data_IF_293790248711
#
_entry.id   IF_293790248711
#
_cell.length_a   1.000
_cell.length_b   1.000
_cell.length_c   1.000
_cell.angle_alpha   90.00
_cell.angle_beta   90.00
_cell.angle_gamma   90.00
#
_symmetry.space_group_name_H-M   'P 1'
#
loop_
_entity.id
_entity.type
_entity.pdbx_description
1 polymer ?
#
# COMPACT_ATOMS: atom_id res chain seq x y z
N UNK A 1 -21.62 2.65 -23.19
CA UNK A 1 -21.70 2.75 -21.87
C UNK A 1 -20.40 3.23 -21.17
N UNK A 2 -20.31 4.57 -20.72
CA UNK A 2 -18.71 4.79 -20.40
C UNK A 2 -18.93 4.01 -18.52
N UNK A 3 -18.01 3.21 -18.85
CA UNK A 3 -17.24 2.74 -17.56
C UNK A 3 -17.24 3.72 -16.23
N UNK A 4 -18.21 3.21 -15.22
CA UNK A 4 -17.81 3.94 -14.10
C UNK A 4 -16.41 3.96 -13.70
N UNK A 5 -15.71 4.71 -12.90
CA UNK A 5 -14.87 4.35 -12.32
C UNK A 5 -15.25 4.08 -10.51
N UNK A 6 -14.19 3.32 -10.13
CA UNK A 6 -14.60 2.88 -9.14
C UNK A 6 -14.16 3.55 -8.12
N UNK A 7 -14.86 3.04 -6.68
CA UNK A 7 -14.83 3.57 -5.59
C UNK A 7 -13.22 3.36 -4.85
N UNK A 8 -12.83 4.07 -5.07
CA UNK A 8 -11.56 3.20 -4.18
C UNK A 8 -11.47 3.87 -1.93
N UNK A 9 -11.30 2.63 -1.20
CA UNK A 9 -11.53 2.60 -0.19
C UNK A 9 -9.75 2.09 0.22
N UNK A 10 -8.83 2.91 1.10
CA UNK A 10 -7.60 2.45 0.94
C UNK A 10 -7.38 2.04 3.19
N UNK A 11 -7.02 1.25 2.90
CA UNK A 11 -6.67 0.43 4.37
C UNK A 11 -5.66 1.46 5.14
N UNK A 12 -5.26 2.33 5.57
CA UNK A 12 -4.25 3.58 6.26
C UNK A 12 -3.58 2.50 6.99
N UNK A 13 -4.73 2.54 7.74
CA UNK A 13 -3.86 1.07 9.23
C UNK A 13 -2.43 0.21 8.64
N UNK A 14 -3.16 -0.44 7.37
CA UNK A 14 -2.57 -1.40 7.31
C UNK A 14 -1.30 -1.02 5.97
N UNK A 15 -1.60 -0.24 5.37
CA UNK A 15 -0.66 0.37 4.63
C UNK A 15 0.52 1.52 5.58
N UNK A 16 0.35 1.45 6.59
CA UNK A 16 1.47 2.24 7.35
C UNK A 16 2.14 1.18 7.92
N UNK A 17 1.58 -0.08 8.23
CA UNK A 17 2.24 -0.83 9.24
C UNK A 17 3.06 -1.40 7.90
N UNK A 18 2.86 -1.65 6.32
CA UNK A 18 3.12 -2.06 5.11
C UNK A 18 4.87 -1.74 4.92
N UNK A 19 4.33 -0.09 4.88
CA UNK A 19 5.64 0.91 4.65
C UNK A 19 6.47 0.97 5.79
N UNK A 20 5.94 0.99 6.64
CA UNK A 20 7.44 0.90 8.11
C UNK A 20 8.19 -0.44 7.92
N UNK A 21 7.29 -1.45 7.21
CA UNK A 21 8.79 -2.60 7.30
C UNK A 21 9.68 -2.68 6.23
N UNK A 22 8.72 -2.04 5.01
CA UNK A 22 9.09 -2.84 3.84
C UNK A 22 10.38 -1.39 3.67
N UNK A 23 10.31 0.31 3.74
CA UNK A 23 11.34 1.00 3.99
C UNK A 23 12.80 0.87 5.41
N UNK A 24 14.01 1.35 4.65
CA UNK A 24 14.69 1.49 5.85
C UNK A 24 14.36 2.67 6.54
N UNK A 25 14.70 2.89 7.95
CA UNK A 25 14.44 3.25 8.76
C UNK A 25 14.99 5.13 8.65
N UNK A 26 13.87 5.84 7.87
CA UNK A 26 14.39 7.18 7.52
C UNK A 26 14.00 8.51 8.40
N UNK A 27 15.18 8.97 8.70
CA UNK A 27 14.83 10.49 9.20
C UNK A 27 14.76 11.99 8.96
N UNK A 28 14.23 12.46 9.32
CA UNK A 28 14.45 13.92 9.08
C UNK A 28 15.69 14.29 9.15
N UNK A 29 16.13 16.01 9.30
CA UNK A 29 17.35 16.73 9.91
C UNK A 29 16.56 17.15 11.91
N UNK A 30 15.66 16.56 11.88
CA UNK A 30 14.84 17.05 13.24
C UNK A 30 15.17 15.68 14.39
N UNK A 31 15.52 14.51 13.23
CA UNK A 31 15.34 13.08 13.85
C UNK A 31 14.20 12.64 13.91
N UNK A 32 13.14 13.44 13.80
CA UNK A 32 11.64 12.75 13.46
C UNK A 32 11.68 11.31 12.38
N UNK A 33 11.49 10.32 12.77
CA UNK A 33 10.97 9.15 11.51
C UNK A 33 9.95 9.62 10.60
N UNK A 34 10.52 9.38 9.49
CA UNK A 34 9.18 10.02 8.11
C UNK A 34 9.20 8.41 7.07
N UNK A 35 9.69 7.46 7.33
CA UNK A 35 10.13 6.36 6.35
C UNK A 35 8.65 5.56 5.94
N UNK A 36 7.63 5.39 7.31
CA UNK A 36 6.68 5.36 6.85
C UNK A 36 5.29 5.90 6.13
N UNK A 37 5.27 7.37 6.63
CA UNK A 37 4.97 8.03 5.80
C UNK A 37 4.87 8.33 4.50
N UNK A 38 6.62 8.31 4.28
CA UNK A 38 7.20 8.94 2.78
C UNK A 38 6.45 6.96 1.90
N UNK A 39 6.38 6.01 2.45
CA UNK A 39 5.88 5.04 1.88
C UNK A 39 4.45 4.92 1.71
N UNK A 40 3.49 5.30 2.11
CA UNK A 40 2.62 5.60 2.21
C UNK A 40 1.91 6.69 1.36
N UNK A 41 2.96 7.77 1.53
CA UNK A 41 2.35 8.74 0.47
C UNK A 41 2.78 7.95 -1.33
N UNK A 42 3.61 7.76 -1.26
CA UNK A 42 4.20 7.43 -2.75
C UNK A 42 2.99 5.88 -3.07
N UNK A 43 2.27 5.20 -2.09
CA UNK A 43 1.26 4.56 -2.56
C UNK A 43 0.12 4.75 -2.72
N UNK A 44 -0.06 6.03 -2.18
CA UNK A 44 -1.34 6.29 -2.37
C UNK A 44 -1.28 7.52 -3.62
N UNK A 45 -0.21 8.34 -4.07
CA UNK A 45 0.03 9.05 -4.97
C UNK A 45 0.14 8.20 -6.55
N UNK A 46 0.84 6.62 -6.58
CA UNK A 46 0.83 5.81 -7.06
C UNK A 46 -0.62 5.36 -7.90
N UNK A 47 -1.56 4.97 -6.72
CA UNK A 47 -3.42 4.44 -7.01
C UNK A 47 -4.10 5.66 -7.76
N UNK A 48 -3.65 7.36 -7.13
CA UNK A 48 -4.43 8.14 -7.80
C UNK A 48 -4.02 8.41 -8.79
N UNK A 49 -2.54 8.04 -9.51
CA UNK A 49 -2.05 8.49 -11.07
C UNK A 49 -2.69 6.84 -11.88
N UNK A 50 -2.58 5.98 -11.16
CA UNK A 50 -2.95 4.59 -12.07
C UNK A 50 -4.65 4.64 -12.15
N UNK A 51 -5.60 4.95 -11.15
CA UNK A 51 -7.15 4.75 -11.17
C UNK A 51 -7.50 6.26 -11.43
N UNK A 52 -7.08 7.32 -11.31
CA UNK A 52 -7.97 9.00 -11.20
C UNK A 52 -9.32 8.80 -10.58
N UNK A 53 -9.38 8.16 -9.08
CA UNK A 53 -10.85 7.92 -8.77
C UNK A 53 -11.34 9.37 -8.40
N UNK A 54 -12.99 9.67 -8.95
CA UNK A 54 -13.28 10.28 -8.06
C UNK A 54 -13.67 10.66 -6.91
N UNK A 55 -13.95 8.82 -6.93
CA UNK A 55 -14.40 8.48 -5.21
C UNK A 55 -13.96 7.82 -4.55
N UNK A 56 -12.90 8.17 -2.91
CA UNK A 56 -12.04 7.67 -2.43
C UNK A 56 -12.11 7.75 -0.59
N UNK A 57 -11.48 6.89 -0.34
CA UNK A 57 -11.30 7.27 1.28
C UNK A 57 -10.13 6.42 1.55
N UNK A 58 -9.33 7.26 2.96
CA UNK A 58 -8.63 6.30 3.42
C UNK A 58 -9.29 6.24 4.99
N UNK A 59 -9.54 4.65 5.37
CA UNK A 59 -9.58 4.70 6.03
C UNK A 59 -8.48 4.27 7.58
N UNK A 60 -8.51 5.01 8.82
CA UNK A 60 -7.36 4.60 9.95
C UNK A 60 -8.08 3.89 11.18
N UNK A 61 -7.83 2.85 11.65
CA UNK A 61 -8.19 2.62 13.29
C UNK A 61 -8.05 3.32 14.44
N UNK A 62 -9.62 3.85 14.73
CA UNK A 62 -9.32 4.98 15.73
C UNK A 62 -8.72 4.36 17.22
N UNK A 63 -7.78 4.85 17.99
CA UNK A 63 -7.53 4.60 19.02
C UNK A 63 -8.48 4.06 20.09
N UNK A 64 -8.41 3.16 21.18
CA UNK A 64 -9.25 2.73 21.91
C UNK A 64 -9.60 1.02 21.22
N UNK A 65 -10.47 0.37 22.34
CA UNK A 65 -11.13 -1.00 22.59
C UNK A 65 -12.24 -1.04 21.26
N UNK A 66 -12.11 -2.44 20.31
CA UNK A 66 -13.25 -2.54 19.63
C UNK A 66 -14.23 -3.77 20.16
N UNK A 67 -15.24 -3.97 19.65
CA UNK A 67 -16.26 -4.53 19.63
C UNK A 67 -15.52 -6.24 19.68
N UNK A 68 -14.70 -6.69 19.15
CA UNK A 68 -13.71 -7.86 18.79
C UNK A 68 -12.60 -7.83 20.41
N UNK A 69 -12.87 -6.70 20.89
CA UNK A 69 -11.83 -6.87 22.81
C UNK A 69 -12.66 -7.06 23.24
N UNK A 70 -13.74 -6.85 23.20
CA UNK A 70 -14.88 -7.45 24.02
C UNK A 70 -15.31 -8.61 23.94
N UNK A 71 -15.69 -9.13 22.82
CA UNK A 71 -15.85 -10.42 22.54
C UNK A 71 -15.03 -11.42 22.72
N UNK A 72 -13.63 -11.10 22.65
CA UNK A 72 -12.57 -12.07 23.16
C UNK A 72 -11.39 -11.46 23.76
N UNK A 73 -11.28 -11.15 24.92
CA UNK A 73 -9.92 -10.94 25.60
C UNK A 73 -8.45 -11.15 25.18
N UNK A 74 -8.68 -12.07 24.39
CA UNK A 74 -7.28 -12.84 23.61
C UNK A 74 -6.74 -11.77 22.31
N UNK A 75 -7.54 -11.88 21.72
CA UNK A 75 -7.52 -11.31 20.09
C UNK A 75 -6.96 -9.97 20.28
N UNK A 76 -5.98 -10.29 19.12
CA UNK A 76 -4.57 -9.53 18.70
C UNK A 76 -3.65 -9.21 19.74
N UNK A 77 -3.98 -10.11 20.94
CA UNK A 77 -2.91 -10.28 22.11
C UNK A 77 -1.31 -10.63 21.48
N UNK A 78 -1.26 -11.48 20.84
CA UNK A 78 0.00 -11.71 20.47
C UNK A 78 0.84 -10.43 19.50
N UNK A 79 0.14 -9.66 19.38
CA UNK A 79 0.83 -8.64 18.57
C UNK A 79 1.30 -7.55 19.31
N UNK A 80 2.45 -7.36 19.07
CA UNK A 80 3.72 -6.39 19.86
C UNK A 80 2.99 -4.73 19.73
N UNK A 81 2.92 -3.90 20.87
CA UNK A 81 2.62 -2.43 20.94
C UNK A 81 3.42 -1.81 19.25
N UNK A 82 2.44 -1.33 18.83
CA UNK A 82 3.35 -0.17 17.62
C UNK A 82 4.72 0.33 18.09
N UNK A 83 5.37 0.58 17.22
CA UNK A 83 6.59 1.12 17.51
C UNK A 83 6.36 2.26 17.72
N UNK A 84 7.17 2.93 18.69
CA UNK A 84 6.77 4.66 19.26
C UNK A 84 7.21 5.31 18.27
N UNK A 85 8.10 5.12 17.23
CA UNK A 85 8.90 5.90 15.70
C UNK A 85 7.63 5.71 14.79
N UNK A 86 6.80 4.53 14.60
CA UNK A 86 5.44 4.50 13.59
C UNK A 86 4.22 5.38 14.93
N UNK A 87 4.08 5.07 15.64
CA UNK A 87 3.33 6.15 16.24
C UNK A 87 3.16 7.69 16.27
N UNK A 88 4.60 7.72 16.33
CA UNK A 88 5.24 9.53 15.39
C UNK A 88 4.92 9.90 14.52
N UNK A 89 4.51 8.79 13.93
CA UNK A 89 4.35 9.57 12.23
C UNK A 89 2.46 9.07 11.83
N UNK A 90 2.11 8.49 12.51
CA UNK A 90 0.89 8.69 12.32
C UNK A 90 -0.29 9.85 11.56
N UNK A 91 0.05 11.09 12.82
CA UNK A 91 -0.51 12.39 12.93
C UNK A 91 0.17 12.83 11.78
N UNK A 92 1.18 12.99 10.98
CA UNK A 92 1.73 13.79 9.78
C UNK A 92 1.38 13.26 8.79
N UNK A 93 1.15 11.84 8.88
CA UNK A 93 0.33 10.72 7.79
C UNK A 93 -1.35 11.91 7.60
N UNK A 94 -1.90 11.65 8.55
CA UNK A 94 -3.60 11.84 8.77
C UNK A 94 -3.49 13.44 7.97
N UNK A 95 -2.45 13.83 8.16
CA UNK A 95 -2.54 15.56 7.97
C UNK A 95 -2.15 15.93 6.24
N UNK A 96 -0.67 14.87 5.98
CA UNK A 96 -0.54 14.54 4.93
C UNK A 96 -1.94 13.97 4.03
N UNK A 97 -2.58 13.42 4.15
CA UNK A 97 -3.84 12.19 3.67
C UNK A 97 -4.89 13.86 3.46
N UNK A 98 -5.44 14.61 4.36
CA UNK A 98 -6.22 15.45 4.22
C UNK A 98 -5.36 16.70 3.22
N UNK A 99 -4.46 17.37 3.10
CA UNK A 99 -3.70 18.07 2.57
C UNK A 99 -3.11 17.89 1.17
N UNK A 100 -3.58 15.77 0.38
CA UNK A 100 -3.67 15.97 -0.47
C UNK A 100 -5.44 15.96 -0.87
N UNK A 101 -6.28 16.45 -0.46
CA UNK A 101 -7.63 16.70 -0.74
C UNK A 101 -8.70 14.70 -0.51
N UNK A 102 -7.97 14.10 0.01
CA UNK A 102 -8.75 12.61 0.33
C UNK A 102 -9.11 12.79 1.64
N UNK A 103 -10.64 12.14 1.35
CA UNK A 103 -11.66 12.12 2.41
C UNK A 103 -11.02 10.55 3.70
N UNK A 104 -10.78 11.30 4.84
CA UNK A 104 -9.84 10.54 5.61
C UNK A 104 -10.88 10.46 6.80
N UNK A 105 -11.32 9.03 7.17
CA UNK A 105 -12.69 8.34 7.67
C UNK A 105 -11.11 7.52 9.22
N UNK A 106 -12.15 7.81 10.59
CA UNK A 106 -11.80 6.75 11.46
C UNK A 106 -12.98 7.00 12.44
N UNK A 107 -13.45 5.83 12.73
CA UNK A 107 -14.74 5.49 13.38
C UNK A 107 -14.05 4.70 14.90
N UNK A 108 -14.75 5.04 16.24
CA UNK A 108 -14.04 4.63 17.29
C UNK A 108 -14.98 3.31 17.73
N UNK A 109 -14.51 2.61 18.22
CA UNK A 109 -15.28 0.72 18.45
C UNK A 109 -15.28 -0.02 17.64
N UNK A 110 -14.73 0.01 16.73
CA UNK A 110 -14.34 -0.47 15.57
C UNK A 110 -13.82 -0.81 14.61
N UNK A 111 -12.58 -1.40 13.76
CA UNK A 111 -11.77 -1.80 12.91
C UNK A 111 -11.87 -0.65 11.64
N UNK A 112 -10.94 -0.32 11.16
CA UNK A 112 -10.86 -0.01 9.47
C UNK A 112 -11.45 -0.58 8.73
N UNK A 113 -11.22 -2.15 8.93
CA UNK A 113 -11.93 -3.30 8.09
C UNK A 113 -13.41 -3.19 8.05
N UNK A 114 -13.95 -3.02 9.35
CA UNK A 114 -15.76 -3.08 8.97
C UNK A 114 -16.23 -2.04 8.60
N UNK A 115 -15.36 -0.27 9.01
CA UNK A 115 -15.93 0.56 7.95
C UNK A 115 -15.92 0.51 6.94
N UNK A 116 -14.50 -0.27 5.84
CA UNK A 116 -14.01 -0.76 4.67
C UNK A 116 -15.21 -1.86 4.12
N UNK A 117 -15.49 -2.17 4.97
CA UNK A 117 -16.61 -3.81 4.67
C UNK A 117 -17.80 -2.94 4.35
N UNK A 118 -18.28 -2.43 5.34
CA UNK A 118 -19.68 -1.15 5.47
C UNK A 118 -19.77 -0.36 3.95
N UNK A 119 -18.96 0.51 3.60
CA UNK A 119 -18.87 1.13 2.83
C UNK A 119 -18.52 0.42 1.35
N UNK A 120 -18.25 -0.60 1.20
CA UNK A 120 -17.44 -1.84 0.08
C UNK A 120 -18.66 -2.13 0.06
N UNK A 121 -19.73 -2.84 0.66
CA UNK A 121 -21.17 -3.52 0.33
C UNK A 121 -22.04 -2.37 -0.12
N UNK A 122 -22.16 -1.13 0.87
CA UNK A 122 -23.22 -0.14 0.60
C UNK A 122 -22.75 0.12 -1.08
N UNK A 123 -21.59 0.80 -1.58
CA UNK A 123 -21.44 1.05 -2.73
C UNK A 123 -21.83 0.35 -3.87
N UNK A 124 -21.45 -1.29 -3.63
CA UNK A 124 -21.37 -2.28 -4.82
C UNK A 124 -22.80 -2.46 -4.76
N UNK A 125 -23.37 -2.10 -3.92
CA UNK A 125 -25.31 -2.42 -4.05
C UNK A 125 -26.02 -1.53 -4.71
N UNK A 126 -25.44 -0.23 -4.50
CA UNK A 126 -25.77 0.78 -5.72
C UNK A 126 -24.89 0.84 -7.10
N UNK A 127 -24.38 -0.45 -7.42
CA UNK A 127 -23.98 -0.45 -8.86
C UNK A 127 -22.07 0.13 -8.93
N UNK A 128 -21.89 0.37 -7.86
CA UNK A 128 -20.25 1.44 -7.80
C UNK A 128 -19.48 0.02 -8.11
N UNK A 129 -18.88 -0.19 -8.74
CA UNK A 129 -17.04 -0.70 -8.99
C UNK A 129 -16.72 -0.31 -7.81
N UNK A 130 -15.98 -1.25 -6.81
CA UNK A 130 -15.16 -1.01 -5.87
C UNK A 130 -13.90 -1.27 -5.29
N UNK A 131 -12.57 -0.54 -5.34
CA UNK A 131 -11.13 -1.47 -5.06
C UNK A 131 -10.65 -1.11 -4.00
N UNK A 132 -10.63 -2.39 -2.75
CA UNK A 132 -10.57 -2.12 -1.74
C UNK A 132 -8.33 -2.15 -2.05
N UNK A 133 -7.72 -1.06 -1.42
CA UNK A 133 -6.71 -0.90 -1.73
C UNK A 133 -5.77 -1.72 0.07
N UNK A 134 -5.51 -2.58 -0.15
CA UNK A 134 -5.21 -3.64 1.14
C UNK A 134 -4.00 -4.52 1.17
N UNK A 135 -3.44 -4.93 1.99
CA UNK A 135 -2.78 -5.85 2.05
C UNK A 135 -3.12 -7.28 2.53
N UNK A 136 -4.16 -6.94 3.41
CA UNK A 136 -4.65 -7.72 4.73
C UNK A 136 -5.72 -9.33 3.35
N UNK A 137 -5.52 -10.13 3.76
CA UNK A 137 -5.97 -11.54 3.32
C UNK A 137 -7.28 -11.88 4.24
N UNK A 138 -7.53 -11.37 4.90
CA UNK A 138 -8.87 -11.54 5.46
C UNK A 138 -10.38 -10.44 4.66
N UNK A 139 -10.24 -9.31 3.81
CA UNK A 139 -10.76 -8.68 3.15
C UNK A 139 -11.35 -9.55 2.25
N UNK A 140 -10.43 -10.70 1.47
CA UNK A 140 -10.98 -11.54 0.05
C UNK A 140 -12.64 -12.10 0.72
N UNK A 141 -13.25 -12.15 1.79
CA UNK A 141 -14.16 -12.33 2.51
C UNK A 141 -15.49 -10.88 1.73
N UNK A 142 -14.90 -9.82 1.44
CA UNK A 142 -15.82 -8.87 0.78
C UNK A 142 -15.89 -8.78 -0.97
N UNK A 143 -14.79 -9.51 -1.58
CA UNK A 143 -14.62 -9.95 -3.16
C UNK A 143 -15.75 -10.34 -3.61
N UNK A 144 -16.38 -9.70 -4.52
CA UNK A 144 -18.17 -10.12 -5.14
C UNK A 144 -17.49 -9.70 -6.65
N UNK A 145 -18.83 -10.02 -7.20
CA UNK A 145 -18.89 -9.23 -8.78
C UNK A 145 -18.51 -7.63 -8.73
N UNK A 146 -18.50 -6.92 -7.79
CA UNK A 146 -18.23 -5.37 -7.67
C UNK A 146 -16.39 -5.10 -7.19
N UNK A 147 -16.47 -5.90 -6.02
CA UNK A 147 -15.71 -5.39 -5.35
C UNK A 147 -14.46 -6.17 -5.92
N UNK A 148 -13.34 -5.74 -6.14
CA UNK A 148 -11.87 -6.64 -5.69
C UNK A 148 -10.85 -6.08 -4.76
N UNK A 149 -10.01 -6.50 -4.25
CA UNK A 149 -8.67 -6.10 -3.36
C UNK A 149 -7.62 -5.54 -4.83
N UNK A 150 -6.99 -4.54 -4.34
CA UNK A 150 -5.59 -4.48 -5.01
C UNK A 150 -4.64 -4.51 -3.83
N UNK A 151 -3.50 -5.24 -4.14
CA UNK A 151 -2.24 -4.99 -3.49
C UNK A 151 -1.14 -4.22 -4.03
N UNK A 152 -0.92 -3.07 -4.01
CA UNK A 152 -0.72 -1.92 -4.60
C UNK A 152 1.13 -1.84 -4.21
N UNK A 153 1.40 -2.60 -3.56
CA UNK A 153 2.97 -2.79 -3.00
C UNK A 153 3.54 -4.18 -4.41
N UNK A 154 2.78 -5.26 -4.09
CA UNK A 154 2.66 -6.44 -5.44
C UNK A 154 2.32 -6.22 -6.45
N UNK A 155 1.70 -5.15 -6.72
CA UNK A 155 0.91 -4.75 -8.42
C UNK A 155 -0.17 -5.74 -8.45
N UNK A 156 -0.53 -6.33 -7.74
CA UNK A 156 -1.83 -7.49 -7.92
C UNK A 156 -3.06 -7.25 -7.29
N UNK A 157 -3.84 -7.78 -7.96
CA UNK A 157 -5.71 -7.55 -8.51
C UNK A 157 -6.01 -8.70 -7.60
N UNK A 158 -6.93 -8.88 -6.41
CA UNK A 158 -7.73 -10.19 -5.93
C UNK A 158 -9.37 -10.33 -6.43
N UNK A 159 -9.47 -10.77 -7.45
CA UNK A 159 -10.69 -11.06 -8.02
C UNK A 159 -11.62 -12.57 -7.24
N UNK A 160 -12.47 -12.51 -7.64
CA UNK A 160 -12.97 -13.83 -7.13
C UNK A 160 -11.98 -15.26 -7.62
N UNK A 161 -11.94 -14.99 -8.89
CA UNK A 161 -10.84 -16.38 -9.30
C UNK A 161 -9.63 -16.48 -8.48
N UNK A 162 -9.09 -15.25 -8.16
CA UNK A 162 -8.15 -15.20 -7.35
C UNK A 162 -8.31 -15.39 -5.63
N UNK A 163 -9.19 -14.91 -5.39
CA UNK A 163 -9.76 -16.10 -3.91
C UNK A 163 -9.71 -17.56 -3.91
N UNK A 164 -10.68 -17.99 -4.76
CA UNK A 164 -10.98 -19.47 -4.99
C UNK A 164 -9.45 -20.06 -5.70
N UNK A 165 -8.49 -19.64 -6.12
CA UNK A 165 -6.73 -20.14 -6.52
C UNK A 165 -6.18 -19.62 -4.98
N UNK A 166 -6.04 -19.21 -4.21
CA UNK A 166 -5.46 -18.98 -2.90
C UNK A 166 -6.17 -19.96 -1.87
N UNK A 167 -7.16 -19.78 -1.76
CA UNK A 167 -7.81 -19.87 -0.36
C UNK A 167 -8.57 -21.63 -0.69
N UNK A 168 -8.74 -22.08 -1.72
CA UNK A 168 -9.53 -22.91 -2.24
C UNK A 168 -11.08 -23.34 -1.93
N UNK A 169 -11.37 -22.24 -1.33
CA UNK A 169 -12.95 -21.50 -1.58
C UNK A 169 -13.65 -20.36 -1.73
N UNK A 170 -14.65 -19.75 -2.20
CA UNK A 170 -15.15 -19.05 -2.92
C UNK A 170 -15.31 -17.68 -2.24
N UNK A 171 -14.99 -16.26 -1.83
CA UNK A 171 -14.98 -15.07 -1.01
C UNK A 171 -16.12 -15.68 0.27
N UNK A 172 -17.50 -15.43 -0.51
CA UNK A 172 -19.03 -15.98 0.57
C UNK A 172 -18.13 -17.23 1.57
N UNK A 173 -16.99 -17.87 1.57
CA UNK A 173 -16.92 -18.86 2.65
C UNK A 173 -14.97 -18.33 3.15
N UNK A 174 -14.45 -17.29 2.60
CA UNK A 174 -13.52 -17.53 3.61
C UNK A 174 -13.67 -17.36 5.08
N UNK A 175 -14.49 -16.55 5.66
CA UNK A 175 -14.64 -16.20 7.07
C UNK A 175 -14.92 -17.87 7.23
N UNK A 176 -15.84 -18.61 6.95
CA UNK A 176 -15.94 -20.01 7.39
C UNK A 176 -14.55 -20.88 7.52
N UNK A 177 -13.75 -20.70 6.57
CA UNK A 177 -12.21 -21.17 6.42
C UNK A 177 -11.82 -20.24 7.79
N UNK A 178 -11.41 -19.27 7.84
CA UNK A 178 -10.62 -18.92 8.78
C UNK A 178 -10.71 -19.21 10.05
N UNK A 179 -12.38 -19.85 10.38
CA UNK A 179 -12.83 -19.71 11.58
C UNK A 179 -12.39 -21.46 11.67
N UNK A 180 -12.21 -22.68 10.84
CA UNK A 180 -11.51 -23.34 11.09
C UNK A 180 -9.76 -23.85 11.19
N UNK A 181 -9.40 -22.88 10.20
CA UNK A 181 -8.00 -22.67 10.11
C UNK A 181 -6.88 -21.88 11.32
N UNK A 182 -8.19 -20.90 12.08
CA UNK A 182 -7.40 -19.82 12.62
C UNK A 182 -6.63 -18.74 11.92
N UNK A 183 -6.61 -17.67 12.80
CA UNK A 183 -5.46 -16.75 12.82
C UNK A 183 -4.17 -16.86 13.95
N UNK A 184 -3.18 -17.18 14.23
CA UNK A 184 -1.88 -17.11 14.42
C UNK A 184 -1.57 -15.07 14.94
N UNK A 185 -2.12 -14.19 13.59
CA UNK A 185 -1.64 -13.00 14.01
C UNK A 185 -2.60 -12.46 14.98
N UNK A 186 -3.57 -12.70 14.52
CA UNK A 186 -4.92 -12.14 15.24
C UNK A 186 -5.82 -12.68 16.80
N UNK A 187 -4.46 -13.53 16.35
CA UNK A 187 -4.86 -15.12 17.47
C UNK A 187 -6.55 -15.52 17.66
N UNK A 188 -6.80 -15.70 16.64
CA UNK A 188 -8.21 -15.80 16.35
C UNK A 188 -7.98 -17.67 16.58
N UNK A 189 -8.80 -18.61 17.27
CA UNK A 189 -8.13 -19.79 17.55
C UNK A 189 -8.85 -20.95 16.35
N UNK A 190 -8.49 -21.91 15.81
CA UNK A 190 -8.87 -22.77 14.85
C UNK A 190 -9.15 -24.09 15.53
N UNK A 191 -9.10 -25.17 14.45
CA UNK A 191 -9.44 -26.71 15.15
C UNK A 191 -7.95 -26.99 14.69
N UNK A 192 -7.27 -27.69 15.63
CA UNK A 192 -6.09 -27.87 15.72
C UNK A 192 -6.44 -29.58 14.56
N UNK A 193 -5.15 -29.20 14.60
CA UNK A 193 -4.97 -30.41 12.91
C UNK A 193 -5.93 -30.17 11.81
N UNK A 194 -6.44 -29.06 11.89
CA UNK A 194 -7.14 -28.77 10.41
C UNK A 194 -6.45 -27.51 9.59
N UNK A 195 -5.50 -27.89 8.90
CA UNK A 195 -5.03 -26.72 8.26
C UNK A 195 -5.48 -26.44 6.75
N UNK A 196 -5.25 -25.02 5.81
CA UNK A 196 -5.84 -25.08 4.89
C UNK A 196 -6.45 -25.81 4.11
N UNK A 197 -5.63 -26.82 3.45
CA UNK A 197 -6.58 -27.66 2.57
C UNK A 197 -7.29 -28.86 2.86
N UNK A 198 -7.48 -28.78 4.35
CA UNK A 198 -8.33 -29.74 4.84
C UNK A 198 -9.62 -28.62 4.98
N UNK A 199 -9.77 -27.97 5.50
CA UNK A 199 -10.92 -26.46 5.92
C UNK A 199 -11.55 -26.68 4.82
N UNK A 200 -10.71 -26.22 3.39
CA UNK A 200 -11.26 -25.57 2.26
C UNK A 200 -12.15 -27.16 1.43
N UNK A 201 -11.57 -28.29 1.33
CA UNK A 201 -12.07 -29.20 1.21
C UNK A 201 -13.19 -29.84 1.80
N UNK A 202 -13.08 -29.74 3.05
CA UNK A 202 -14.58 -30.08 3.98
C UNK A 202 -15.92 -28.73 3.30
N UNK A 203 -15.32 -27.17 3.56
CA UNK A 203 -16.23 -26.78 2.50
C UNK A 203 -16.87 -26.94 1.56
N UNK A 204 -15.83 -26.89 0.49
CA UNK A 204 -16.69 -27.78 -0.49
C UNK A 204 -17.31 -29.15 -0.73
N UNK A 205 -17.09 -30.20 0.29
CA UNK A 205 -17.58 -31.31 0.13
C UNK A 205 -19.40 -30.87 1.27
N UNK A 206 -19.48 -30.05 2.29
CA UNK A 206 -20.40 -29.59 2.90
C UNK A 206 -21.39 -28.40 2.89
N UNK A 207 -19.89 -27.60 1.58
CA UNK A 207 -21.12 -26.37 1.44
C UNK A 207 -20.85 -25.09 2.31
N UNK A 208 -20.95 -25.16 3.43
CA UNK A 208 -20.90 -24.11 4.83
C UNK A 208 -20.38 -24.74 5.64
N UNK A 209 -19.68 -24.32 7.31
CA UNK A 209 -19.50 -24.41 8.19
C UNK A 209 -20.26 -24.72 9.08
N UNK A 210 -22.13 -24.30 8.92
CA UNK A 210 -23.38 -24.62 9.53
C UNK A 210 -22.83 -26.17 9.45
N UNK A 211 -23.66 -26.56 8.22
CA UNK A 211 -23.65 -28.04 7.59
C UNK A 211 -22.56 -28.80 8.42
N UNK A 212 -21.16 -28.31 7.68
CA UNK A 212 -19.67 -29.06 8.51
C UNK A 212 -19.94 -29.41 9.56
N UNK A 213 -20.68 -28.72 10.41
CA UNK A 213 -21.18 -28.51 12.28
C UNK A 213 -22.22 -29.81 12.02
N UNK A 214 -22.96 -29.60 11.29
CA UNK A 214 -24.41 -30.87 11.36
C UNK A 214 -23.99 -32.02 11.15
N UNK A 215 -23.15 -32.55 10.35
CA UNK A 215 -22.33 -33.36 9.92
C UNK A 215 -20.72 -33.88 10.73
N UNK A 216 -20.47 -32.86 11.93
CA UNK A 216 -19.24 -33.19 12.34
C UNK A 216 -18.92 -34.87 12.68
N UNK A 217 -20.00 -35.44 13.03
CA UNK A 217 -20.17 -36.76 13.84
C UNK A 217 -19.57 -38.11 12.54
N UNK A 218 -19.95 -37.65 11.07
CA UNK A 218 -19.58 -37.96 10.24
C UNK A 218 -18.01 -38.25 9.80
N UNK A 219 -17.28 -36.94 10.18
CA UNK A 219 -15.89 -36.98 9.64
C UNK A 219 -14.95 -38.30 10.42
N UNK A 220 -14.44 -38.79 9.67
CA UNK A 220 -13.47 -39.51 10.40
C UNK A 220 -12.20 -39.51 10.63
N UNK A 221 -11.41 -39.84 12.05
CA UNK A 221 -9.83 -39.58 12.00
C UNK A 221 -9.90 -39.15 12.93
N UNK A 222 -8.21 -38.54 13.03
CA UNK A 222 -8.43 -37.59 14.44
C UNK A 222 -8.48 -35.96 13.84
N UNK A 223 -8.79 -35.74 13.17
CA UNK A 223 -9.06 -34.34 12.65
C UNK A 223 -10.63 -34.31 12.97
N UNK A 224 -11.34 -34.90 12.39
CA UNK A 224 -12.89 -35.05 12.63
C UNK A 224 -12.84 -35.13 14.40
N UNK A 225 -12.14 -35.94 15.09
CA UNK A 225 -12.44 -35.99 16.51
C UNK A 225 -12.22 -34.60 16.94
N UNK A 226 -11.06 -34.03 16.27
CA UNK A 226 -10.44 -32.65 17.13
C UNK A 226 -11.73 -31.59 16.60
N UNK A 227 -12.40 -31.36 15.51
CA UNK A 227 -13.77 -30.79 14.76
C UNK A 227 -14.35 -30.80 16.05
N UNK A 228 -15.33 -32.19 16.28
CA UNK A 228 -16.22 -32.11 17.18
C UNK A 228 -15.67 -31.95 18.58
N UNK A 229 -14.34 -32.25 18.89
CA UNK A 229 -14.04 -31.50 19.99
C UNK A 229 -13.95 -29.77 20.27
N UNK A 230 -14.20 -29.00 19.17
CA UNK A 230 -14.07 -27.74 19.20
C UNK A 230 -15.15 -26.51 18.65
N UNK A 231 -16.36 -27.91 18.36
CA UNK A 231 -17.57 -27.11 17.90
C UNK A 231 -18.09 -25.79 18.51
N UNK A 232 -17.70 -25.49 20.00
CA UNK A 232 -18.19 -24.25 20.44
C UNK A 232 -17.53 -23.06 20.38
N UNK A 233 -16.46 -23.65 19.99
CA UNK A 233 -14.98 -22.40 19.52
C UNK A 233 -15.52 -21.61 18.29
N UNK A 234 -16.10 -22.38 17.40
CA UNK A 234 -16.41 -22.54 15.79
C UNK A 234 -17.44 -20.92 15.51
N UNK A 235 -18.17 -21.03 17.03
CA UNK A 235 -19.40 -19.74 16.72
C UNK A 235 -18.30 -18.37 16.52
N UNK A 236 -17.12 -18.47 18.24
CA UNK A 236 -16.70 -17.34 18.07
C UNK A 236 -15.41 -16.97 16.99
N UNK A 237 -14.54 -17.97 16.20
CA UNK A 237 -13.65 -18.04 15.89
C UNK A 237 -14.34 -17.23 14.08
N UNK A 238 -15.34 -17.65 14.00
CA UNK A 238 -16.42 -17.10 13.12
C UNK A 238 -16.75 -15.30 12.72
N UNK A 239 -16.92 -15.43 14.10
CA UNK A 239 -17.47 -14.29 14.47
C UNK A 239 -16.47 -13.29 14.77
N UNK A 240 -15.06 -13.57 15.20
CA UNK A 240 -13.86 -12.64 15.37
C UNK A 240 -13.18 -12.43 13.82
N UNK A 241 -13.62 -13.47 12.80
CA UNK A 241 -12.69 -12.98 11.50
C UNK A 241 -13.66 -12.42 10.45
N UNK A 242 -15.28 -12.39 10.78
CA UNK A 242 -15.76 -11.43 9.93
C UNK A 242 -15.89 -10.28 10.27
N UNK A 243 -15.90 -9.69 9.24
CA UNK A 243 -15.70 -8.07 8.97
C UNK A 243 -17.06 -7.35 8.92
N UNK A 244 -17.60 -6.79 9.93
CA UNK A 244 -18.80 -6.34 10.10
C UNK A 244 -19.08 -5.54 8.71
N UNK A 245 -20.23 -5.43 8.09
CA UNK A 245 -20.72 -4.63 6.87
C UNK A 245 -21.71 -3.64 6.76
N UNK A 246 -22.51 -4.38 8.20
CA UNK A 246 -23.81 -3.41 8.52
C UNK A 246 -23.95 -2.29 9.13
N UNK A 247 -22.78 -1.45 9.53
CA UNK A 247 -22.17 -0.38 10.61
C UNK A 247 -23.08 0.74 10.38
N UNK A 248 -23.63 1.63 11.14
CA UNK A 248 -24.46 2.34 10.91
C UNK A 248 -23.11 3.41 11.04
N UNK A 249 -23.00 4.26 9.66
CA UNK A 249 -22.24 5.33 9.52
C UNK A 249 -23.25 6.17 9.21
N UNK A 250 -22.53 7.91 9.40
CA UNK A 250 -23.22 8.41 8.79
C UNK A 250 -22.53 9.62 7.64
N UNK A 251 -21.67 8.68 7.03
CA UNK A 251 -20.86 8.52 5.61
C UNK A 251 -21.94 8.03 4.51
N UNK A 252 -22.29 8.68 3.14
CA UNK A 252 -22.32 8.02 1.80
C UNK A 252 -21.03 7.89 0.90
N UNK A 253 -20.81 6.68 0.75
CA UNK A 253 -20.04 6.48 -0.23
C UNK A 253 -19.63 7.52 -1.36
N UNK A 254 -20.99 8.07 -1.88
CA UNK A 254 -21.08 8.60 -2.81
C UNK A 254 -20.22 10.33 -2.49
N UNK A 255 -20.61 10.52 -0.93
CA UNK A 255 -19.85 11.59 -0.58
C UNK A 255 -18.41 11.95 -0.47
N UNK A 256 -17.95 10.35 -0.49
CA UNK A 256 -16.32 10.27 -0.91
C UNK A 256 -15.31 10.54 -1.67
N UNK A 257 -15.97 11.95 -2.04
CA UNK A 257 -15.17 13.23 -3.43
C UNK A 257 -13.63 13.44 -2.78
N UNK A 258 -12.47 12.81 -4.10
CA UNK A 258 -11.78 13.55 -3.80
C UNK A 258 -11.48 15.00 -4.47
N UNK A 259 -11.14 15.69 -3.32
CA UNK A 259 -11.24 17.36 -3.59
C UNK A 259 -9.65 17.47 -3.82
N UNK A 260 -9.81 19.49 -4.65
CA UNK A 260 -8.26 19.28 -4.79
C UNK A 260 -7.79 19.39 -4.06
N UNK A 261 -6.24 19.56 -3.75
CA UNK A 261 -5.09 19.19 -2.89
C UNK A 261 -4.84 20.70 -2.66
N UNK A 262 -4.88 20.51 -1.18
CA UNK A 262 -4.20 22.26 -0.21
C UNK A 262 -2.60 22.03 -0.88
N UNK A 263 -2.42 22.78 -1.90
CA UNK A 263 -0.85 23.14 -1.96
C UNK A 263 -0.11 23.75 -1.08
N UNK A 264 -0.18 24.76 -0.56
CA UNK A 264 0.25 25.64 0.53
C UNK A 264 0.52 24.49 1.91
N UNK A 265 -0.64 23.79 2.26
CA UNK A 265 -0.41 23.17 3.08
C UNK A 265 0.60 21.45 3.38
N UNK A 266 0.20 20.91 1.73
CA UNK A 266 1.38 20.07 1.39
C UNK A 266 2.58 20.48 1.07
N UNK A 267 2.83 22.15 0.72
CA UNK A 267 4.16 22.65 0.61
C UNK A 267 5.09 22.80 2.22
N UNK A 268 3.89 22.97 2.81
CA UNK A 268 4.42 22.94 4.17
C UNK A 268 5.02 21.90 4.86
N UNK A 269 4.50 20.48 4.67
CA UNK A 269 4.01 19.51 5.48
C UNK A 269 5.48 18.55 5.18
N UNK A 270 5.85 18.98 3.11
CA UNK A 270 6.80 18.37 2.55
C UNK A 270 7.87 18.98 3.10
N UNK A 271 7.95 20.16 2.98
CA UNK A 271 9.12 20.36 3.88
C UNK A 271 9.72 19.93 5.27
N UNK A 272 8.19 20.09 6.02
CA UNK A 272 8.72 19.29 7.15
C UNK A 272 9.07 18.25 7.37
N UNK A 273 8.57 17.32 6.47
CA UNK A 273 9.20 15.98 5.85
C UNK A 273 10.33 15.32 5.05
N UNK A 274 11.09 16.53 4.95
CA UNK A 274 11.89 16.48 3.95
C UNK A 274 11.44 15.86 2.54
N UNK A 275 10.25 15.29 2.45
CA UNK A 275 10.23 14.90 0.91
C UNK A 275 10.77 15.93 -0.65
N UNK A 276 11.89 15.86 -0.94
CA UNK A 276 11.94 17.09 -1.52
C UNK A 276 11.53 16.94 -3.13
N UNK A 277 11.62 15.56 -3.43
CA UNK A 277 10.88 15.17 -4.67
C UNK A 277 10.00 15.62 -5.30
N UNK A 278 8.89 15.26 -4.21
CA UNK A 278 7.79 15.67 -4.44
C UNK A 278 7.51 17.03 -4.31
N UNK A 279 7.93 17.85 -3.18
CA UNK A 279 7.90 19.68 -2.97
C UNK A 279 8.87 19.84 -4.75
N UNK A 280 9.16 19.68 -5.61
CA UNK A 280 9.68 20.13 -6.46
C UNK A 280 8.58 19.94 -7.74
N UNK A 281 7.62 19.13 -7.26
CA UNK A 281 6.35 18.73 -8.70
C UNK A 281 5.16 19.62 -8.28
N UNK A 282 5.39 19.82 -7.06
CA UNK A 282 4.20 20.84 -6.47
C UNK A 282 3.96 22.48 -7.26
N UNK A 283 3.12 22.76 -8.32
CA UNK A 283 2.67 24.12 -8.90
C UNK A 283 3.64 25.19 -7.70
N UNK A 284 4.44 25.95 -8.76
CA UNK A 284 4.92 26.86 -7.69
C UNK A 284 4.22 28.10 -7.38
N UNK A 285 4.28 28.70 -6.30
CA UNK A 285 3.18 29.78 -5.57
C UNK A 285 3.43 30.64 -7.12
N UNK A 286 2.10 31.19 -7.58
CA UNK A 286 1.27 32.32 -8.04
C UNK A 286 1.73 33.40 -6.80
N UNK A 287 3.22 33.55 -7.01
CA UNK A 287 2.90 35.24 -5.91
C UNK A 287 2.25 35.80 -6.97
N UNK A 288 1.01 36.20 -5.88
CA UNK A 288 0.32 37.39 -6.04
C UNK A 288 0.98 38.30 -6.55
N UNK A 289 0.49 38.95 -8.13
CA UNK A 289 1.28 40.00 -8.85
C UNK A 289 1.43 41.31 -7.79
N UNK A 290 2.34 41.46 -7.39
CA UNK A 290 2.95 43.21 -7.85
C UNK A 290 3.04 43.61 -8.94
N UNK A 291 1.79 45.04 -8.88
CA UNK A 291 2.19 45.18 -10.32
C UNK A 291 3.20 46.53 -11.02
N UNK A 292 3.87 45.74 -11.60
CA UNK A 292 4.71 46.40 -12.75
C UNK A 292 4.51 46.36 -14.39
N UNK A 293 4.25 46.99 -15.06
CA UNK A 293 3.66 47.14 -16.49
C UNK A 293 4.41 46.55 -17.46
N UNK A 294 4.46 45.66 -18.72
CA UNK A 294 4.67 44.94 -19.72
C UNK A 294 5.48 45.58 -20.28
N UNK A 295 6.93 45.41 -20.84
CA UNK A 295 7.79 45.92 -22.03
C UNK A 295 7.98 44.20 -22.53
N UNK A 296 7.08 44.66 -24.14
CA UNK A 296 7.00 43.63 -25.31
C UNK A 296 7.91 42.64 -25.83
N UNK A 297 8.19 41.79 -26.16
CA UNK A 297 9.11 41.25 -26.93
C UNK A 297 8.99 39.57 -27.26
N UNK A 298 8.23 39.81 -28.53
CA UNK A 298 7.73 38.29 -29.25
C UNK A 298 8.92 37.47 -29.26
N UNK A 299 8.61 36.06 -29.25
CA UNK A 299 8.49 35.25 -30.91
C UNK A 299 8.51 33.91 -30.48
N UNK A 300 7.65 33.15 -31.06
CA UNK A 300 6.64 31.72 -31.40
C UNK A 300 7.76 30.92 -31.42
N UNK A 301 7.78 28.90 -31.36
CA UNK A 301 7.85 28.24 -31.09
C UNK A 301 7.82 27.05 -30.80
N UNK A 302 6.97 25.90 -30.86
CA UNK A 302 6.64 24.31 -31.22
C UNK A 302 7.39 23.54 -30.33
N UNK A 303 7.00 22.81 -29.42
CA UNK A 303 7.03 21.48 -29.45
C UNK A 303 8.39 20.49 -28.76
N UNK A 304 7.40 19.87 -27.81
CA UNK A 304 7.71 18.51 -27.46
C UNK A 304 8.88 17.85 -26.86
N UNK A 305 8.90 17.79 -25.80
CA UNK A 305 9.11 16.42 -24.82
C UNK A 305 11.19 16.25 -24.33
N UNK A 306 11.32 16.39 -23.57
CA UNK A 306 12.17 15.74 -22.52
C UNK A 306 12.50 16.41 -21.38
N UNK A 307 12.57 14.77 -20.17
CA UNK A 307 12.62 15.17 -18.26
C UNK A 307 13.57 15.99 -17.82
N UNK A 308 13.63 16.59 -16.96
CA UNK A 308 14.35 17.38 -16.34
C UNK A 308 15.61 16.54 -15.43
N UNK A 309 16.94 16.96 -15.95
CA UNK A 309 18.18 16.23 -14.52
C UNK A 309 17.84 17.02 -13.54
N UNK A 310 18.21 16.14 -12.50
CA UNK A 310 18.88 16.95 -10.99
C UNK A 310 19.20 17.88 -10.89
N UNK A 311 19.11 19.20 -10.09
CA UNK A 311 19.77 20.35 -9.83
C UNK A 311 20.92 19.73 -8.72
N UNK A 312 21.96 19.69 -8.40
CA UNK A 312 23.24 20.30 -7.99
C UNK A 312 23.10 20.64 -6.78
N UNK A 313 23.94 20.46 -5.86
CA UNK A 313 24.72 20.51 -4.75
C UNK A 313 26.13 20.76 -5.23
N UNK A 314 26.87 22.02 -4.41
CA UNK A 314 27.95 22.70 -5.18
C UNK A 314 28.75 22.03 -5.01
N UNK A 315 29.54 22.15 -6.43
CA UNK A 315 31.37 21.47 -6.68
C UNK A 315 31.34 22.57 -8.19
N UNK A 316 32.21 24.07 -7.81
CA UNK A 316 32.79 24.84 -8.87
C UNK A 316 32.80 24.31 -10.33
N UNK A 317 31.46 25.13 -11.26
CA UNK A 317 31.85 25.81 -11.60
C UNK A 317 32.09 24.97 -13.77
N UNK A 318 32.27 23.71 -13.43
CA UNK A 318 32.46 22.29 -14.48
C UNK A 318 31.31 22.02 -15.09
N UNK A 319 31.61 22.14 -16.09
CA UNK A 319 30.02 21.06 -17.22
C UNK A 319 30.26 19.17 -16.59
N UNK A 320 29.46 18.53 -16.27
CA UNK A 320 30.16 17.18 -15.99
C UNK A 320 30.25 16.39 -17.41
N UNK A 321 31.50 16.21 -17.22
CA UNK A 321 32.34 14.92 -17.94
C UNK A 321 31.21 13.61 -17.81
N UNK A 322 30.71 13.34 -18.49
CA UNK A 322 30.54 12.02 -18.77
C UNK A 322 30.89 11.14 -19.71
N UNK A 323 31.51 10.07 -20.01
CA UNK A 323 31.90 9.57 -21.02
C UNK A 323 31.19 8.13 -21.24
N UNK A 324 30.78 7.71 -22.84
CA UNK A 324 30.01 6.53 -22.97
C UNK A 324 31.56 6.05 -23.30
N UNK A 325 31.97 4.81 -22.43
CA UNK A 325 32.89 3.87 -23.06
C UNK A 325 32.17 2.89 -24.01
N UNK A 326 33.18 2.76 -25.46
CA UNK A 326 32.22 2.43 -26.76
C UNK A 326 33.84 1.42 -26.84
N UNK A 327 34.97 1.37 -26.90
CA UNK A 327 36.23 1.18 -27.18
C UNK A 327 36.81 0.55 -25.79
N UNK A 328 38.06 -0.59 -26.55
CA UNK A 328 38.74 -1.10 -24.99
C UNK A 328 39.50 0.07 -24.31
N UNK A 329 40.35 0.83 -25.74
CA UNK A 329 41.41 2.02 -24.92
C UNK A 329 40.59 3.07 -23.88
N UNK A 330 39.14 3.12 -24.27
CA UNK A 330 38.20 4.02 -22.99
C UNK A 330 38.71 3.06 -22.02
N UNK A 331 37.95 1.84 -21.66
CA UNK A 331 37.62 1.04 -20.50
C UNK A 331 38.80 1.03 -20.10
N UNK A 332 39.84 0.64 -20.78
CA UNK A 332 41.63 0.36 -19.85
C UNK A 332 41.48 1.65 -19.22
N UNK A 333 41.53 3.09 -19.69
CA UNK A 333 41.77 4.14 -18.81
C UNK A 333 40.91 4.50 -17.50
N UNK A 334 40.05 3.84 -17.71
CA UNK A 334 38.76 3.83 -16.54
C UNK A 334 38.99 2.77 -15.51
N UNK A 335 39.71 1.51 -15.96
CA UNK A 335 40.26 0.71 -15.24
C UNK A 335 41.08 0.98 -14.57
N UNK A 336 42.19 1.77 -14.82
CA UNK A 336 43.68 2.67 -14.08
C UNK A 336 42.81 3.44 -13.12
N UNK A 337 41.99 4.46 -13.61
CA UNK A 337 41.67 5.37 -12.66
C UNK A 337 40.89 5.09 -11.10
N UNK A 338 39.96 3.77 -11.85
CA UNK A 338 38.89 3.16 -10.60
C UNK A 338 40.19 2.06 -9.67
N UNK A 339 41.25 1.56 -10.11
CA UNK A 339 42.48 1.17 -9.87
C UNK A 339 43.35 2.26 -8.69
N UNK A 340 43.49 3.29 -9.42
CA UNK A 340 43.75 4.15 -8.33
C UNK A 340 43.18 4.83 -7.00
N UNK A 341 41.91 4.85 -7.41
CA UNK A 341 40.55 5.65 -6.62
C UNK A 341 40.73 4.76 -4.87
N UNK A 342 41.17 5.74 -4.44
CA UNK A 342 40.71 5.34 -2.69
C UNK A 342 39.01 4.56 -2.58
N UNK A 343 38.22 5.14 -3.68
CA UNK A 343 36.85 4.86 -3.14
C UNK A 343 36.24 5.45 -4.34
N UNK A 344 35.20 5.04 -4.92
CA UNK A 344 34.29 4.95 -6.21
C UNK A 344 32.97 4.88 -6.12
N UNK A 345 32.33 5.15 -7.07
CA UNK A 345 30.58 4.54 -6.95
C UNK A 345 30.60 4.14 -8.03
N UNK A 346 29.95 3.03 -7.86
CA UNK A 346 29.38 1.91 -9.02
C UNK A 346 28.04 1.75 -8.58
N UNK A 347 27.22 1.66 -10.26
CA UNK A 347 25.84 1.52 -10.50
C UNK A 347 25.66 0.63 -11.27
N UNK A 348 24.82 -0.29 -12.25
CA UNK A 348 24.25 -0.77 -12.50
C UNK A 348 23.10 -0.91 -13.27
N UNK A 349 23.13 -0.72 -14.70
CA UNK A 349 21.61 -0.56 -15.62
C UNK A 349 21.10 -1.70 -16.07
N UNK A 350 19.86 -2.46 -15.60
CA UNK A 350 19.39 -3.24 -15.85
C UNK A 350 17.73 -3.28 -16.57
N UNK A 351 17.48 -4.40 -17.26
CA UNK A 351 16.54 -4.84 -18.10
C UNK A 351 14.99 -4.66 -17.30
N UNK A 352 15.33 -4.75 -15.91
CA UNK A 352 14.22 -5.09 -14.89
C UNK A 352 14.14 -4.70 -13.49
N UNK A 353 13.30 -3.92 -12.99
CA UNK A 353 13.45 -3.81 -11.54
C UNK A 353 13.23 -5.30 -10.56
N UNK A 354 12.96 -6.36 -11.36
CA UNK A 354 13.16 -7.57 -10.80
C UNK A 354 14.28 -8.46 -10.69
N UNK A 355 14.84 -8.57 -9.62
CA UNK A 355 16.27 -8.80 -9.73
C UNK A 355 16.19 -10.33 -9.56
N UNK A 356 15.33 -10.94 -9.33
CA UNK A 356 15.44 -12.21 -10.57
C UNK A 356 15.15 -12.48 -11.89
N UNK A 357 14.87 -11.67 -12.66
CA UNK A 357 15.03 -11.94 -14.16
C UNK A 357 15.61 -10.44 -14.86
N UNK A 358 16.08 -9.61 -14.19
CA UNK A 358 16.60 -8.54 -14.45
C UNK A 358 18.14 -8.96 -15.25
N UNK A 359 18.53 -9.00 -15.95
CA UNK A 359 19.67 -9.07 -16.93
C UNK A 359 20.61 -7.61 -16.76
N UNK A 360 21.71 -7.77 -16.77
CA UNK A 360 22.88 -6.59 -16.78
C UNK A 360 23.01 -6.04 -18.14
N UNK A 361 22.62 -4.62 -18.29
CA UNK A 361 23.16 -4.61 -19.71
C UNK A 361 23.77 -3.13 -19.52
N UNK A 362 24.70 -2.43 -18.44
CA UNK A 362 25.44 -1.28 -18.24
C UNK A 362 26.10 -0.92 -17.09
N UNK A 363 26.81 -1.11 -16.68
CA UNK A 363 28.05 -0.42 -15.19
C UNK A 363 28.15 0.92 -15.46
N UNK A 364 27.55 1.98 -15.00
CA UNK A 364 28.19 3.03 -14.18
C UNK A 364 29.12 3.34 -12.92
N UNK A 365 30.43 4.28 -13.34
CA UNK A 365 31.47 4.35 -12.59
C UNK A 365 31.92 5.93 -12.03
N UNK A 366 32.13 6.39 -10.71
CA UNK A 366 32.22 7.99 -10.92
C UNK A 366 33.46 7.83 -9.44
N UNK A 367 34.35 8.79 -9.99
CA UNK A 367 35.89 8.98 -9.01
C UNK A 367 35.32 10.45 -8.28
N UNK A 368 34.77 10.86 -8.85
CA UNK A 368 34.85 12.63 -8.48
C UNK A 368 33.29 13.01 -8.85
N UNK A 369 32.49 13.71 -7.66
CA UNK A 369 31.28 14.63 -8.09
C UNK A 369 31.60 15.58 -9.69
N UNK A 370 30.84 14.99 -10.74
CA UNK A 370 30.04 15.60 -11.66
C UNK A 370 31.67 15.07 -13.03
N UNK A 371 31.98 13.81 -12.57
CA UNK A 371 32.71 12.79 -13.66
C UNK A 371 32.14 11.70 -13.78
N UNK A 372 31.50 11.12 -15.05
CA UNK A 372 31.16 9.62 -14.18
C UNK A 372 31.38 8.71 -16.20
N UNK A 373 31.57 7.32 -16.07
CA UNK A 373 31.67 6.69 -17.01
C UNK A 373 30.60 5.97 -17.32
N UNK A 374 29.80 5.31 -18.37
CA UNK A 374 28.94 4.32 -18.71
C UNK A 374 29.83 3.29 -19.59
N UNK A 375 29.39 1.97 -19.38
CA UNK A 375 30.08 1.06 -20.15
C UNK A 375 28.73 0.01 -20.75
N UNK A 376 28.54 0.24 -21.64
CA UNK A 376 27.26 -0.83 -22.01
C UNK A 376 27.32 -2.22 -22.56
N UNK A 377 26.95 -3.29 -22.04
CA UNK A 377 27.23 -4.51 -22.20
C UNK A 377 26.88 -5.29 -23.22
#
# INVERSE_FOLDING_TARGET
MTERKPLILVDGSGYLYRAYHALPPLTNSRGEPTGAVYGVANMLRRMLREHDPELVAVVFDAPGRTFRDELFERYKANRPPMPDDLVAQLEPLRELVEAMGLPRLEVPGVEADDVIGTLARRAAARGLPVVIATGDKDMAQLVDGRIVLEDTMRGRVTDRAAVEARFGVPPERVVDWLALVGDSSDNIPGVPRVGPKTAARWLRQYGSLDELVRHADEIPGKAGESLRAHLDQLALSRELARIRTDLELDVDPESLRRRAPDTARLRELLRRLEFTSWLKELPREETAASDAPPASGARAGAGAGDPPAPAEGSAAGHAPDYELVLDEAALERWLERLSAAPLFALDTETTSLDYMEAEVVGLAFAVAPGEAAYVPL
#
